data_IF_256507312485
#
_entry.id   IF_256507312485
#
_cell.length_a   1.000
_cell.length_b   1.000
_cell.length_c   1.000
_cell.angle_alpha   90.00
_cell.angle_beta   90.00
_cell.angle_gamma   90.00
#
_symmetry.space_group_name_H-M   'P 1'
#
loop_
_entity.id
_entity.type
_entity.pdbx_description
1 polymer ?
#
# COMPACT_ATOMS: atom_id res chain seq x y z
N UNK A 1 -7.23 14.37 -3.58
CA UNK A 1 -6.65 14.32 -4.92
C UNK A 1 -6.21 12.86 -5.21
N UNK A 2 -5.73 12.52 -4.35
CA UNK A 2 -5.15 11.10 -4.64
C UNK A 2 -6.30 10.09 -5.59
N UNK A 3 -7.63 9.83 -4.57
CA UNK A 3 -8.90 9.40 -4.74
C UNK A 3 -9.46 9.48 -6.15
N UNK A 4 -9.60 11.32 -6.26
CA UNK A 4 -10.05 11.65 -7.73
C UNK A 4 -9.28 10.77 -8.87
N UNK A 5 -8.00 11.19 -9.12
CA UNK A 5 -6.79 10.76 -10.17
C UNK A 5 -6.90 9.42 -10.25
N UNK A 6 -7.43 8.57 -9.45
CA UNK A 6 -7.41 6.93 -9.33
C UNK A 6 -8.78 6.54 -10.11
N UNK A 7 -9.95 7.33 -9.79
CA UNK A 7 -11.05 7.49 -10.45
C UNK A 7 -10.96 7.67 -12.20
N UNK A 8 -9.97 8.75 -11.95
CA UNK A 8 -9.78 9.23 -13.18
C UNK A 8 -9.02 8.24 -14.59
N UNK A 9 -8.26 7.86 -13.62
CA UNK A 9 -7.36 6.87 -14.52
C UNK A 9 -8.10 5.14 -14.46
N UNK A 10 -9.00 5.17 -14.08
CA UNK A 10 -9.71 3.75 -13.27
C UNK A 10 -7.98 2.69 -13.44
N UNK A 11 -7.11 3.45 -11.67
CA UNK A 11 -6.33 2.58 -11.41
C UNK A 11 -6.35 2.04 -10.40
N UNK A 12 -5.67 1.03 -9.77
CA UNK A 12 -6.15 0.44 -8.12
C UNK A 12 -5.43 1.69 -7.16
N UNK A 13 -5.98 1.71 -5.58
CA UNK A 13 -5.89 2.59 -4.99
C UNK A 13 -4.83 2.62 -3.68
N UNK A 14 -4.15 2.30 -2.91
CA UNK A 14 -3.91 2.65 -1.65
C UNK A 14 -4.38 3.94 -1.16
N UNK A 15 -5.29 3.92 -0.71
CA UNK A 15 -5.91 5.16 0.40
C UNK A 15 -4.83 5.96 0.61
N UNK A 16 -4.07 5.29 1.90
CA UNK A 16 -3.07 5.94 2.39
C UNK A 16 -2.16 4.69 2.87
N UNK A 17 -0.85 5.04 2.12
CA UNK A 17 0.21 4.09 2.40
C UNK A 17 0.59 3.68 3.58
N UNK A 18 0.83 4.51 4.66
CA UNK A 18 1.19 4.59 6.12
C UNK A 18 0.24 4.03 7.01
N UNK A 19 -0.79 3.92 6.30
CA UNK A 19 -2.30 3.37 7.65
C UNK A 19 -2.01 2.82 8.41
N UNK A 20 -2.02 3.11 9.67
CA UNK A 20 -2.04 2.35 11.27
C UNK A 20 -0.26 2.57 11.20
N UNK A 21 0.88 3.48 10.40
CA UNK A 21 2.01 3.05 11.04
C UNK A 21 2.57 4.54 11.41
N UNK A 22 2.43 5.85 10.55
CA UNK A 22 2.56 6.83 10.15
C UNK A 22 2.25 7.49 11.72
N UNK A 23 4.01 8.27 12.38
CA UNK A 23 3.55 8.73 13.40
C UNK A 23 3.78 7.89 14.40
N UNK A 24 3.52 6.70 14.83
CA UNK A 24 3.69 5.44 15.85
C UNK A 24 4.79 5.53 16.08
N UNK A 25 5.18 5.91 17.60
CA UNK A 25 6.91 6.20 18.12
C UNK A 25 7.26 4.47 18.28
N UNK A 26 6.49 3.36 18.00
CA UNK A 26 6.52 1.88 17.63
C UNK A 26 6.96 1.20 16.92
N UNK A 27 6.67 1.81 15.83
CA UNK A 27 6.62 1.66 14.28
C UNK A 27 7.06 2.68 13.43
N UNK A 28 7.56 3.77 13.96
CA UNK A 28 8.92 4.75 13.23
C UNK A 28 9.90 4.50 13.63
N UNK A 29 11.19 4.93 13.29
CA UNK A 29 12.33 5.33 13.84
C UNK A 29 12.26 6.90 14.52
N UNK A 30 13.24 7.12 14.59
CA UNK A 30 13.71 8.30 15.90
C UNK A 30 13.20 9.80 15.02
N UNK A 31 13.04 9.38 13.73
CA UNK A 31 12.93 10.81 13.22
C UNK A 31 11.23 11.07 12.85
N UNK A 32 10.88 10.27 13.48
CA UNK A 32 9.32 9.90 13.58
C UNK A 32 8.38 9.78 12.47
N UNK A 33 9.24 9.71 11.21
CA UNK A 33 8.27 9.70 9.30
C UNK A 33 8.67 8.32 8.72
N UNK A 34 9.90 8.12 9.18
CA UNK A 34 10.37 6.80 8.63
C UNK A 34 9.97 5.38 9.17
N UNK A 35 9.45 4.38 8.32
CA UNK A 35 8.73 3.36 9.59
C UNK A 35 10.30 2.47 9.93
N UNK A 36 9.73 1.79 10.62
CA UNK A 36 11.12 0.82 11.59
C UNK A 36 10.55 -0.41 10.37
N UNK A 37 11.51 -1.64 11.00
CA UNK A 37 11.09 -2.85 10.75
C UNK A 37 9.85 -3.55 10.87
N UNK A 38 8.98 -3.16 11.81
CA UNK A 38 8.18 -3.60 12.31
C UNK A 38 7.03 -2.89 11.24
N UNK A 39 7.46 -1.31 11.23
CA UNK A 39 6.25 -0.43 10.25
C UNK A 39 6.28 -1.31 9.08
N UNK A 40 7.35 -1.01 8.71
CA UNK A 40 7.60 -1.57 7.34
C UNK A 40 6.90 -3.28 6.89
N UNK A 41 6.98 -3.69 7.69
CA UNK A 41 6.08 -5.14 7.25
C UNK A 41 4.19 -5.13 7.53
N UNK A 42 4.59 -3.92 8.12
CA UNK A 42 2.73 -3.54 7.96
C UNK A 42 2.36 -2.79 6.69
N UNK A 43 2.77 -1.81 6.22
CA UNK A 43 3.14 -1.23 5.31
C UNK A 43 3.36 -2.16 4.04
N UNK A 44 4.21 -3.01 4.02
CA UNK A 44 4.04 -4.34 3.15
C UNK A 44 2.68 -5.23 2.89
N UNK A 45 2.08 -5.46 3.52
CA UNK A 45 0.83 -6.32 3.93
C UNK A 45 -0.27 -5.38 3.49
N UNK A 46 -0.28 -4.02 3.40
CA UNK A 46 -1.19 -3.20 2.99
C UNK A 46 -0.99 -2.73 1.25
N UNK A 47 0.53 -3.24 1.24
CA UNK A 47 0.68 -3.28 -0.47
C UNK A 47 -0.34 -4.29 -1.01
N UNK A 48 0.10 -5.45 -0.85
CA UNK A 48 -0.09 -6.55 -0.75
C UNK A 48 -1.13 -7.23 -0.92
N UNK A 49 -2.24 -6.29 0.03
CA UNK A 49 -3.67 -6.46 -0.28
C UNK A 49 -4.23 -5.95 -1.40
N UNK A 50 -3.65 -5.15 -2.20
CA UNK A 50 -4.05 -4.60 -3.43
C UNK A 50 -3.17 -5.32 -4.81
N UNK A 51 -2.05 -5.80 -4.23
CA UNK A 51 -1.24 -5.99 -5.10
C UNK A 51 -1.69 -7.71 -5.79
N UNK A 52 -1.94 -8.55 -4.82
CA UNK A 52 -2.42 -9.85 -5.02
C UNK A 52 -3.45 -10.21 -5.86
N UNK A 53 -4.59 -9.50 -5.43
CA UNK A 53 -5.77 -9.78 -6.68
C UNK A 53 -5.43 -9.14 -7.59
N UNK A 54 -4.64 -8.28 -7.71
CA UNK A 54 -3.94 -7.38 -9.45
C UNK A 54 -3.44 -8.74 -10.09
N UNK A 55 -2.33 -9.25 -9.37
CA UNK A 55 -1.29 -10.11 -9.78
C UNK A 55 -2.45 -11.44 -10.59
N UNK A 56 -2.97 -11.70 -9.53
CA UNK A 56 -4.28 -12.72 -9.77
C UNK A 56 -4.92 -12.61 -11.13
N UNK A 57 -5.54 -11.15 -11.60
CA UNK A 57 -6.39 -10.81 -12.46
C UNK A 57 -5.00 -10.44 -13.78
N UNK A 58 -4.16 -10.29 -13.65
CA UNK A 58 -3.11 -10.44 -14.78
C UNK A 58 -2.91 -11.47 -15.45
N UNK A 59 -2.78 -12.84 -14.54
CA UNK A 59 -2.22 -13.77 -15.22
C UNK A 59 -3.30 -14.30 -15.76
N UNK A 60 -4.41 -14.31 -15.37
CA UNK A 60 -5.85 -14.80 -15.79
C UNK A 60 -6.23 -14.15 -16.89
N UNK A 61 -5.39 -13.00 -17.51
CA UNK A 61 -5.64 -11.88 -18.75
C UNK A 61 -4.69 -13.00 -19.57
N UNK A 62 -3.29 -12.85 -18.91
CA UNK A 62 -2.50 -13.13 -20.18
C UNK A 62 -2.55 -14.76 -20.24
N UNK A 63 -2.87 -15.33 -19.93
CA UNK A 63 -3.48 -17.19 -20.19
C UNK A 63 -4.82 -17.51 -20.72
N UNK A 64 -5.16 -16.22 -21.15
CA UNK A 64 -6.43 -16.48 -22.44
C UNK A 64 -6.41 -15.53 -23.87
#
# INVERSE_FOLDING_TARGET
>A
VYLTLAKRYNIRLIPFLLDGVAGDPALNQGDGIHPNPRGATIVADLVWRVLEPALAEARTTLSR
#
